data_IF_734648821497
#
_entry.id   IF_734648821497
#
_cell.length_a   1.000
_cell.length_b   1.000
_cell.length_c   1.000
_cell.angle_alpha   90.00
_cell.angle_beta   90.00
_cell.angle_gamma   90.00
#
_symmetry.space_group_name_H-M   'P 1'
#
loop_
_entity.id
_entity.type
_entity.pdbx_description
1 polymer ?
#
# COMPACT_ATOMS: atom_id res chain seq x y z
N UNK A 1 -9.25 -0.57 13.98
CA UNK A 1 -9.57 -0.88 12.19
C UNK A 1 -9.80 0.64 11.35
N UNK A 2 -9.09 0.52 10.88
CA UNK A 2 -9.35 2.09 9.79
C UNK A 2 -10.16 1.56 8.89
N UNK A 3 -11.66 2.50 8.88
CA UNK A 3 -12.92 2.36 7.96
C UNK A 3 -12.56 3.34 6.95
N UNK A 4 -11.81 4.25 7.24
CA UNK A 4 -11.79 5.69 5.94
C UNK A 4 -11.18 4.77 4.65
N UNK A 5 -11.84 4.81 3.56
CA UNK A 5 -11.38 4.41 2.21
C UNK A 5 -10.02 5.86 2.08
N UNK A 6 -10.60 7.02 2.35
CA UNK A 6 -9.46 7.81 1.94
C UNK A 6 -8.28 7.49 2.94
N UNK A 7 -8.25 7.49 4.41
CA UNK A 7 -7.20 6.98 5.09
C UNK A 7 -6.40 5.99 4.57
N UNK A 8 -6.85 4.95 3.98
CA UNK A 8 -6.50 3.29 3.22
C UNK A 8 -5.81 4.27 2.18
N UNK A 9 -6.02 5.25 1.18
CA UNK A 9 -5.65 5.78 0.06
C UNK A 9 -3.85 6.19 0.05
N UNK A 10 -4.14 7.26 1.39
CA UNK A 10 -3.40 7.91 2.19
C UNK A 10 -2.21 7.18 2.74
N UNK A 11 -2.27 6.34 3.20
CA UNK A 11 -1.66 5.53 3.58
C UNK A 11 -0.76 4.42 2.88
N UNK A 12 -1.39 4.35 1.81
CA UNK A 12 -0.42 3.53 0.36
C UNK A 12 0.43 4.62 0.10
N UNK A 13 -0.03 5.78 -0.46
CA UNK A 13 0.60 6.76 -1.30
C UNK A 13 1.97 7.28 -0.04
N UNK A 14 1.86 7.45 0.88
CA UNK A 14 3.02 7.71 2.08
C UNK A 14 4.17 6.61 1.76
N UNK A 15 3.23 5.27 1.64
CA UNK A 15 4.54 3.84 1.71
C UNK A 15 5.31 4.29 0.56
N UNK A 16 4.36 4.42 -0.76
CA UNK A 16 4.75 4.54 -1.76
C UNK A 16 6.21 5.63 -2.04
N UNK A 17 5.54 6.79 -1.54
CA UNK A 17 6.71 7.96 -1.61
C UNK A 17 7.93 7.75 -0.83
N UNK A 18 7.74 6.97 0.14
CA UNK A 18 8.83 6.85 1.29
C UNK A 18 10.00 5.63 0.51
N UNK A 19 9.25 4.97 -0.66
CA UNK A 19 10.32 4.05 -1.56
C UNK A 19 11.08 4.83 -2.41
N UNK A 20 10.26 5.69 -2.96
CA UNK A 20 10.84 6.12 -4.20
C UNK A 20 12.58 6.28 -3.96
N UNK A 21 12.72 6.98 -3.12
CA UNK A 21 14.20 7.31 -2.86
C UNK A 21 15.38 5.80 -3.02
N UNK A 22 14.80 5.03 -2.46
CA UNK A 22 15.42 3.24 -2.64
C UNK A 22 15.51 3.60 -3.79
N UNK A 23 15.01 4.11 -5.00
CA UNK A 23 14.89 3.56 -6.49
C UNK A 23 13.49 2.50 -6.76
N UNK A 24 12.71 2.15 -5.68
CA UNK A 24 11.65 1.13 -5.62
C UNK A 24 9.97 2.48 -5.95
N UNK A 25 9.24 1.29 -7.20
CA UNK A 25 8.53 2.47 -7.64
C UNK A 25 7.36 1.63 -7.59
N UNK A 26 5.99 1.91 -7.60
CA UNK A 26 4.69 1.18 -7.50
C UNK A 26 4.43 0.31 -8.82
N UNK A 27 4.38 -0.75 -8.70
CA UNK A 27 3.90 -1.51 -10.22
C UNK A 27 2.47 -2.65 -9.75
N UNK A 28 2.26 -2.58 -9.44
CA UNK A 28 0.51 -2.98 -8.74
C UNK A 28 0.19 -2.52 -7.47
N UNK A 29 -1.01 -3.03 -7.67
CA UNK A 29 -1.47 -2.80 -5.66
C UNK A 29 -2.56 -3.35 -6.00
N UNK A 30 -3.10 -4.30 -5.03
CA UNK A 30 -4.51 -5.25 -4.77
C UNK A 30 -4.89 -5.32 -3.45
N UNK A 31 -6.09 -5.36 -3.36
CA UNK A 31 -5.83 -6.02 -1.89
C UNK A 31 -5.77 -7.06 -1.15
N UNK A 32 -5.38 -7.33 0.11
CA UNK A 32 -5.56 -8.68 0.21
C UNK A 32 -6.51 -9.47 0.48
N UNK A 33 -6.54 -10.65 0.35
CA UNK A 33 -8.05 -11.82 0.46
C UNK A 33 -8.39 -12.05 2.04
N UNK A 34 -7.64 -11.57 2.47
CA UNK A 34 -7.61 -11.65 3.79
C UNK A 34 -7.76 -10.38 4.91
N UNK A 35 -7.99 -10.30 5.95
CA UNK A 35 -8.40 -8.94 6.56
C UNK A 35 -6.79 -8.87 7.47
N UNK A 36 -6.30 -8.27 8.11
CA UNK A 36 -4.88 -8.00 8.99
C UNK A 36 -6.05 -7.80 10.84
N UNK A 37 -4.97 -7.68 11.63
CA UNK A 37 -4.98 -8.01 13.21
C UNK A 37 -6.36 -6.94 13.14
N UNK A 38 -7.39 -7.14 14.05
CA UNK A 38 -8.18 -6.64 14.48
C UNK A 38 -9.38 -6.32 13.45
N UNK A 39 -9.31 -7.12 11.79
CA UNK A 39 -10.54 -6.88 10.85
C UNK A 39 -10.10 -5.55 10.03
N UNK A 40 -8.73 -5.55 10.18
CA UNK A 40 -8.29 -4.11 9.15
C UNK A 40 -8.05 -4.65 7.92
N UNK A 41 -8.35 -3.95 6.70
CA UNK A 41 -8.41 -4.05 5.26
C UNK A 41 -6.64 -3.57 4.96
N UNK A 42 -6.48 -4.92 4.66
CA UNK A 42 -4.62 -4.76 4.38
C UNK A 42 -4.41 -4.96 2.74
N UNK A 43 -3.13 -4.50 2.13
CA UNK A 43 -3.05 -4.19 0.70
C UNK A 43 -1.66 -4.03 0.44
N UNK A 44 -1.16 -5.40 -0.75
CA UNK A 44 -0.39 -5.82 -1.30
C UNK A 44 0.13 -4.84 -2.54
N UNK A 45 1.56 -3.37 -1.98
CA UNK A 45 1.78 -2.66 -3.08
C UNK A 45 3.22 -3.42 -3.49
N UNK A 46 3.27 -3.80 -4.95
CA UNK A 46 4.03 -4.39 -5.16
C UNK A 46 5.36 -3.46 -6.00
N UNK A 47 6.86 -3.45 -5.59
CA UNK A 47 7.79 -2.47 -5.82
C UNK A 47 8.47 -2.88 -6.75
N UNK A 48 9.14 -2.39 -7.89
CA UNK A 48 9.97 -2.26 -8.86
C UNK A 48 10.98 -1.37 -9.29
N UNK A 49 12.06 -1.60 -10.06
CA UNK A 49 12.95 -0.47 -10.97
C UNK A 49 11.48 0.03 -11.35
N UNK A 50 12.46 1.37 -11.69
CA UNK A 50 11.22 2.16 -13.29
C UNK A 50 11.90 1.03 -14.59
N UNK A 51 10.67 0.83 -15.01
CA UNK A 51 10.75 0.09 -16.54
C UNK A 51 11.52 1.34 -17.64
#
# INVERSE_FOLDING_TARGET
>A
VVRDPKAHGDAIALVAAAAEPLQWFPQGLVGSPITGAAGNHEYLLWLGPKA
#
